data_IF_241035919846
#
_entry.id   IF_241035919846
#
_cell.length_a   1.000
_cell.length_b   1.000
_cell.length_c   1.000
_cell.angle_alpha   90.00
_cell.angle_beta   90.00
_cell.angle_gamma   90.00
#
_symmetry.space_group_name_H-M   'P 1'
#
loop_
_entity.id
_entity.type
_entity.pdbx_description
1 polymer ?
#
# COMPACT_ATOMS: atom_id res chain seq x y z
N UNK A 1 -11.18 10.17 -18.85
CA UNK A 1 -10.90 8.85 -18.51
C UNK A 1 -9.46 9.09 -18.03
N UNK A 2 -9.38 8.30 -17.08
CA UNK A 2 -7.63 8.12 -16.09
C UNK A 2 -7.13 7.39 -17.40
N UNK A 3 -5.33 7.80 -16.84
CA UNK A 3 -4.45 6.85 -17.66
C UNK A 3 -3.08 6.53 -16.23
N UNK A 4 -3.82 5.29 -16.22
CA UNK A 4 -2.90 4.57 -15.36
C UNK A 4 -1.79 3.79 -16.18
N UNK A 5 -1.52 3.95 -16.61
CA UNK A 5 -0.45 2.96 -17.75
C UNK A 5 1.41 3.36 -17.70
N UNK A 6 1.41 3.59 -16.53
CA UNK A 6 3.03 3.70 -16.03
C UNK A 6 2.50 3.22 -14.83
N UNK A 7 4.30 2.24 -14.02
CA UNK A 7 4.95 2.19 -12.59
C UNK A 7 5.09 2.88 -12.08
N UNK A 8 5.37 3.39 -10.89
CA UNK A 8 6.23 4.04 -10.30
C UNK A 8 7.13 3.08 -9.58
N UNK A 9 8.02 3.18 -10.06
CA UNK A 9 9.50 2.66 -10.06
C UNK A 9 10.80 3.44 -9.35
N UNK A 10 11.33 2.81 -8.47
CA UNK A 10 12.99 3.72 -8.12
C UNK A 10 12.45 5.45 -7.97
N UNK A 11 11.45 6.00 -7.31
CA UNK A 11 11.05 7.34 -7.67
C UNK A 11 10.86 7.91 -8.77
N UNK A 12 10.22 6.96 -9.29
CA UNK A 12 10.12 7.92 -11.15
C UNK A 12 8.89 7.07 -11.54
N UNK A 13 7.69 7.87 -12.64
CA UNK A 13 6.82 6.76 -13.06
C UNK A 13 7.21 6.05 -14.66
N UNK A 14 8.01 5.00 -14.81
CA UNK A 14 8.04 4.82 -15.99
C UNK A 14 6.92 3.54 -16.64
N UNK A 15 7.41 3.58 -17.88
CA UNK A 15 6.78 3.08 -19.29
C UNK A 15 6.87 0.83 -18.82
N UNK A 16 5.77 0.60 -18.93
CA UNK A 16 5.78 -1.21 -18.79
C UNK A 16 6.48 -1.82 -19.78
N UNK A 17 7.78 -2.81 -19.73
CA UNK A 17 7.87 -3.54 -20.36
C UNK A 17 7.21 -4.02 -21.64
N UNK A 18 6.18 -4.38 -21.47
CA UNK A 18 4.60 -4.63 -22.31
C UNK A 18 3.90 -3.96 -23.00
N UNK A 19 3.21 -3.76 -23.49
CA UNK A 19 1.93 -3.48 -23.81
C UNK A 19 0.90 -3.39 -23.60
N UNK A 20 0.51 -4.76 -22.62
CA UNK A 20 -0.45 -5.21 -22.19
C UNK A 20 -1.16 -3.94 -21.22
N UNK A 21 -2.91 -3.85 -21.62
CA UNK A 21 -3.22 -2.78 -20.64
C UNK A 21 -4.69 -3.27 -20.26
N UNK A 22 -5.21 -2.94 -19.27
CA UNK A 22 -6.56 -3.42 -18.93
C UNK A 22 -7.58 -1.86 -18.51
N UNK A 23 -8.49 -2.40 -19.56
CA UNK A 23 -9.88 -0.99 -19.23
C UNK A 23 -10.39 -1.30 -17.32
N UNK A 24 -10.73 -0.45 -16.98
CA UNK A 24 -11.53 -0.55 -16.17
C UNK A 24 -13.00 0.29 -15.92
N UNK A 25 -13.67 -0.93 -15.85
CA UNK A 25 -14.99 -0.17 -16.07
C UNK A 25 -15.86 -0.01 -14.70
N UNK A 26 -16.36 1.57 -14.94
CA UNK A 26 -17.25 1.78 -13.82
C UNK A 26 -18.51 0.80 -13.61
N UNK A 27 -18.66 -0.14 -12.51
CA UNK A 27 -19.56 -0.85 -12.49
C UNK A 27 -21.28 -0.35 -12.15
N UNK A 28 -21.48 0.88 -11.98
CA UNK A 28 -22.69 2.10 -11.94
C UNK A 28 -23.16 2.46 -13.30
N UNK A 29 -22.46 2.59 -14.23
CA UNK A 29 -22.62 2.74 -15.67
C UNK A 29 -22.00 2.14 -16.87
N UNK A 30 -21.05 1.12 -16.42
CA UNK A 30 -20.77 -0.33 -17.16
C UNK A 30 -20.19 0.74 -18.59
N UNK A 31 -19.51 1.64 -18.89
CA UNK A 31 -18.91 2.53 -19.47
C UNK A 31 -17.40 2.34 -18.44
N UNK A 32 -16.06 2.64 -19.64
CA UNK A 32 -14.85 2.68 -19.28
C UNK A 32 -14.45 4.11 -18.42
N UNK A 33 -13.59 3.82 -17.16
CA UNK A 33 -13.35 5.09 -16.62
C UNK A 33 -12.42 5.22 -16.48
N UNK A 34 -11.21 4.18 -16.65
CA UNK A 34 -9.63 4.08 -16.32
C UNK A 34 -8.95 3.51 -17.32
N UNK A 35 -7.71 2.69 -17.86
CA UNK A 35 -6.89 2.03 -17.99
C UNK A 35 -5.65 2.06 -17.31
N UNK A 36 -5.39 0.46 -17.40
CA UNK A 36 -4.40 0.54 -15.88
C UNK A 36 -3.41 -0.50 -17.13
N UNK A 37 -2.35 0.00 -17.08
CA UNK A 37 -1.20 -1.34 -17.66
C UNK A 37 -0.39 -2.54 -16.68
N UNK A 38 -0.59 -3.06 -17.51
CA UNK A 38 -0.40 -4.92 -17.23
C UNK A 38 0.97 -4.83 -17.28
N UNK A 39 1.33 -5.38 -15.81
CA UNK A 39 2.66 -5.47 -15.68
C UNK A 39 3.19 -6.70 -16.17
N UNK A 40 4.37 -7.16 -16.95
CA UNK A 40 5.23 -8.42 -16.64
C UNK A 40 6.34 -8.72 -15.95
N UNK A 41 6.83 -10.00 -15.91
CA UNK A 41 7.97 -10.93 -15.31
C UNK A 41 9.14 -9.22 -14.93
N UNK A 42 9.59 -8.87 -16.34
CA UNK A 42 10.80 -7.66 -15.95
C UNK A 42 10.54 -6.81 -15.47
N UNK A 43 9.13 -6.35 -15.30
CA UNK A 43 8.55 -5.38 -14.45
C UNK A 43 8.44 -5.70 -12.86
N UNK A 44 8.33 -6.44 -12.50
CA UNK A 44 8.53 -7.11 -11.18
C UNK A 44 9.53 -7.28 -10.83
N UNK A 45 10.42 -7.52 -11.79
CA UNK A 45 12.15 -7.80 -11.34
C UNK A 45 12.96 -6.43 -11.17
N UNK A 46 12.30 -5.44 -12.15
CA UNK A 46 12.89 -4.24 -11.86
C UNK A 46 12.33 -3.34 -10.70
N UNK A 47 11.05 -3.66 -10.65
CA UNK A 47 10.61 -3.32 -9.04
C UNK A 47 11.00 -3.80 -8.11
N UNK A 48 11.51 -4.98 -7.88
CA UNK A 48 11.76 -5.87 -7.02
C UNK A 48 13.52 -5.42 -6.83
N UNK A 49 14.29 -5.61 -7.72
CA UNK A 49 15.77 -4.85 -7.93
C UNK A 49 15.69 -3.47 -6.90
N UNK A 50 15.02 -2.67 -7.42
CA UNK A 50 14.99 -0.90 -6.90
C UNK A 50 14.56 -1.35 -5.30
N UNK A 51 13.54 -2.13 -4.80
CA UNK A 51 13.19 -2.07 -3.50
C UNK A 51 14.20 -2.86 -2.95
N UNK A 52 14.73 -3.47 -2.93
CA UNK A 52 16.04 -4.30 -2.76
C UNK A 52 17.12 -3.15 -2.49
N UNK A 53 17.94 -2.65 -3.17
CA UNK A 53 18.32 -1.44 -3.03
C UNK A 53 18.20 -0.30 -2.39
N UNK A 54 17.05 0.23 -2.19
CA UNK A 54 16.08 1.19 -1.27
C UNK A 54 16.37 0.59 0.28
N UNK A 55 16.18 -0.85 0.28
CA UNK A 55 16.49 -1.82 1.50
C UNK A 55 17.52 -1.73 2.33
N UNK A 56 18.62 -1.15 1.36
CA UNK A 56 19.85 -1.19 2.56
C UNK A 56 20.38 0.07 3.30
N UNK A 57 19.25 1.23 2.70
CA UNK A 57 19.84 2.50 3.15
C UNK A 57 17.94 2.58 4.26
N UNK A 58 17.00 2.05 3.57
CA UNK A 58 15.73 2.36 4.54
C UNK A 58 15.66 1.53 5.55
N UNK A 59 16.30 0.25 5.51
CA UNK A 59 16.18 -0.81 6.69
C UNK A 59 16.64 -0.01 8.41
N UNK A 60 17.48 0.60 7.93
CA UNK A 60 18.39 1.69 8.88
C UNK A 60 17.88 3.26 9.64
N UNK A 61 16.29 3.50 8.92
CA UNK A 61 15.71 4.43 9.53
C UNK A 61 15.64 4.31 10.87
N UNK A 62 15.72 5.56 11.28
CA UNK A 62 15.41 5.44 12.81
C UNK A 62 13.77 5.22 13.12
N UNK A 63 13.33 5.04 14.39
CA UNK A 63 11.58 4.80 14.44
C UNK A 63 11.20 6.27 14.26
N UNK A 64 11.74 7.19 14.86
CA UNK A 64 11.24 8.31 14.70
C UNK A 64 10.92 8.93 13.08
N UNK A 65 12.15 8.92 12.28
CA UNK A 65 12.07 8.98 10.69
C UNK A 65 10.89 8.52 10.54
N UNK A 66 10.73 7.40 9.94
CA UNK A 66 9.68 6.72 9.79
C UNK A 66 8.04 6.88 10.49
N UNK A 67 7.86 7.55 11.79
CA UNK A 67 7.18 7.76 12.50
C UNK A 67 6.46 8.86 11.67
N UNK A 68 7.29 10.12 11.42
CA UNK A 68 6.99 11.37 10.43
C UNK A 68 6.73 11.60 9.59
N UNK A 69 7.34 10.30 8.78
CA UNK A 69 7.04 9.62 7.26
C UNK A 69 5.63 9.14 6.92
N UNK A 70 5.07 8.97 7.88
CA UNK A 70 3.57 8.27 7.98
C UNK A 70 2.82 9.10 8.35
N UNK A 71 2.91 9.97 9.22
CA UNK A 71 2.37 11.52 9.65
C UNK A 71 1.99 12.33 8.62
N UNK A 72 3.29 12.54 7.69
CA UNK A 72 3.05 13.71 6.33
C UNK A 72 2.50 12.86 5.11
N UNK A 73 2.66 10.88 5.28
CA UNK A 73 1.74 10.81 4.64
C UNK A 73 0.05 10.67 5.25
N UNK A 74 -0.03 10.98 6.24
CA UNK A 74 -1.63 10.97 6.60
C UNK A 74 -1.64 12.61 6.20
N UNK A 75 -1.13 13.57 6.40
CA UNK A 75 -1.59 14.93 5.80
C UNK A 75 -1.89 14.56 4.58
N UNK A 76 -1.12 14.13 3.80
CA UNK A 76 -1.14 14.48 2.30
C UNK A 76 -2.39 14.00 1.90
N UNK A 77 -2.63 12.03 2.57
CA UNK A 77 -3.35 11.56 2.95
C UNK A 77 -5.22 12.71 2.56
N UNK A 78 -5.34 13.00 3.73
CA UNK A 78 -6.42 13.40 4.15
C UNK A 78 -6.59 15.23 3.69
N UNK A 79 -5.64 15.82 2.81
CA UNK A 79 -5.93 17.20 2.08
C UNK A 79 -6.54 16.27 0.30
N UNK A 80 -6.27 15.36 0.19
CA UNK A 80 -6.82 14.39 -0.92
C UNK A 80 -8.23 13.44 -1.07
N UNK A 81 -8.71 13.32 0.35
CA UNK A 81 -9.33 12.51 0.58
C UNK A 81 -10.63 12.23 -0.25
N UNK A 82 -11.33 13.27 -0.18
CA UNK A 82 -12.15 13.92 -1.38
C UNK A 82 -12.23 12.80 -2.61
N UNK A 83 -10.81 13.55 -3.39
CA UNK A 83 -10.00 12.62 -4.46
C UNK A 83 -10.10 10.82 -4.48
N UNK A 84 -9.93 10.44 -3.21
CA UNK A 84 -10.00 9.16 -2.97
C UNK A 84 -11.19 8.26 -2.47
N UNK A 85 -12.28 9.13 -2.14
CA UNK A 85 -13.85 8.88 -2.17
C UNK A 85 -14.79 8.39 -3.50
N UNK A 86 -14.08 9.73 -4.54
CA UNK A 86 -14.50 9.69 -5.94
C UNK A 86 -14.04 8.48 -6.45
N UNK A 87 -12.63 8.23 -6.67
CA UNK A 87 -12.13 7.19 -7.49
C UNK A 87 -12.49 5.90 -6.83
N UNK A 88 -12.55 5.88 -5.57
CA UNK A 88 -13.53 4.17 -4.57
C UNK A 88 -14.99 4.17 -5.60
N UNK A 89 -15.99 5.34 -5.43
CA UNK A 89 -16.67 5.69 -6.37
C UNK A 89 -17.20 5.13 -7.64
N UNK A 90 -15.64 5.28 -8.21
CA UNK A 90 -16.20 5.53 -10.13
C UNK A 90 -15.74 3.98 -9.90
N UNK A 91 -14.44 3.35 -9.30
CA UNK A 91 -13.85 2.35 -10.15
C UNK A 91 -14.61 1.25 -9.09
N UNK A 92 -14.88 1.26 -8.17
CA UNK A 92 -15.82 0.16 -7.68
C UNK A 92 -16.98 0.19 -6.98
N UNK A 93 -17.82 1.45 -7.62
CA UNK A 93 -19.12 1.51 -7.53
C UNK A 93 -19.80 1.45 -6.15
N UNK A 94 -19.33 1.80 -4.97
CA UNK A 94 -19.58 2.21 -3.58
C UNK A 94 -20.51 3.58 -3.78
N UNK A 95 -21.60 3.52 -2.66
CA UNK A 95 -22.50 4.55 -2.83
C UNK A 95 -21.15 5.72 -2.39
N UNK A 96 -21.19 6.73 -2.49
CA UNK A 96 -20.32 7.88 -2.50
C UNK A 96 -20.55 7.97 -0.81
N UNK A 97 -21.33 8.04 -0.46
CA UNK A 97 -21.71 7.90 1.27
C UNK A 97 -20.85 7.44 2.37
N UNK A 98 -20.79 5.94 1.01
CA UNK A 98 -19.78 4.80 2.33
C UNK A 98 -18.80 5.28 1.87
N UNK A 99 -18.24 5.26 0.36
CA UNK A 99 -16.99 5.89 0.51
C UNK A 99 -16.37 6.99 0.62
N UNK A 100 -17.22 7.89 1.41
CA UNK A 100 -16.60 9.28 1.61
C UNK A 100 -16.22 9.00 3.00
N UNK A 101 -17.27 8.17 3.72
CA UNK A 101 -17.59 8.54 5.19
C UNK A 101 -16.64 7.41 5.55
N UNK A 102 -16.23 6.10 4.99
CA UNK A 102 -15.93 5.08 5.81
C UNK A 102 -14.84 4.77 4.61
N UNK A 103 -14.79 4.18 3.31
CA UNK A 103 -13.70 4.07 3.06
C UNK A 103 -12.74 4.09 2.89
N UNK A 104 -12.52 5.60 2.48
CA UNK A 104 -11.28 6.45 2.08
C UNK A 104 -11.15 6.35 3.91
N UNK A 105 -12.12 6.89 4.72
CA UNK A 105 -11.37 6.69 6.15
C UNK A 105 -10.57 6.04 6.67
N UNK A 106 -10.95 4.48 6.47
CA UNK A 106 -9.78 3.55 7.34
C UNK A 106 -8.80 3.63 6.46
N UNK A 107 -8.26 3.68 5.43
CA UNK A 107 -6.66 4.27 4.93
C UNK A 107 -6.37 5.12 6.17
N UNK A 108 -6.95 6.28 6.28
CA UNK A 108 -6.06 7.15 6.99
C UNK A 108 -6.11 6.90 8.69
N UNK A 109 -7.18 6.21 9.04
CA UNK A 109 -6.78 5.27 10.44
C UNK A 109 -5.91 5.04 10.51
N UNK A 110 -5.20 3.37 9.83
CA UNK A 110 -4.65 2.93 9.39
C UNK A 110 -3.43 3.63 9.30
N UNK A 111 -2.98 4.48 9.12
CA UNK A 111 -2.03 5.14 9.01
C UNK A 111 -1.56 6.19 10.45
N UNK A 112 -2.20 6.81 10.40
CA UNK A 112 -2.68 7.41 12.06
C UNK A 112 -2.13 6.50 12.70
N UNK A 113 -2.68 5.53 13.35
CA UNK A 113 -2.72 4.39 13.90
C UNK A 113 -0.95 3.73 13.87
N UNK A 114 -1.26 3.06 13.20
CA UNK A 114 0.37 2.55 13.16
C UNK A 114 1.60 4.00 13.43
N UNK A 115 1.72 5.01 12.78
CA UNK A 115 2.30 6.22 13.85
C UNK A 115 2.25 6.02 14.92
N UNK A 116 1.25 5.72 15.72
CA UNK A 116 1.53 6.05 17.21
C UNK A 116 2.03 4.78 17.94
N UNK A 117 1.37 3.66 16.79
CA UNK A 117 2.60 2.30 17.52
C UNK A 117 3.72 2.07 17.35
N UNK A 118 3.76 2.28 16.32
CA UNK A 118 5.42 2.51 16.02
C UNK A 118 6.22 3.29 16.82
N UNK A 119 5.83 4.21 17.40
CA UNK A 119 6.80 4.87 18.63
C UNK A 119 6.83 4.98 19.95
N UNK A 120 6.01 3.47 19.99
CA UNK A 120 6.09 2.92 21.60
C UNK A 120 6.29 1.42 21.10
N UNK A 121 6.62 1.10 19.68
CA UNK A 121 6.84 -0.06 19.43
C UNK A 121 8.31 -0.72 20.13
N UNK A 122 8.37 -1.96 20.86
CA UNK A 122 9.74 -2.15 21.62
C UNK A 122 10.44 -2.92 20.49
N UNK A 123 11.55 -2.52 19.64
CA UNK A 123 11.81 -3.28 18.75
C UNK A 123 13.11 -4.08 19.59
N UNK A 124 13.32 -4.17 20.56
CA UNK A 124 14.17 -4.88 21.39
C UNK A 124 13.65 -5.10 22.32
N UNK A 125 14.28 -6.49 23.28
CA UNK A 125 13.37 -6.91 24.77
C UNK A 125 14.70 -7.60 24.80
N UNK A 126 15.24 -7.21 26.20
CA UNK A 126 15.88 -8.09 27.31
C UNK A 126 15.23 -9.03 28.18
N UNK A 127 15.51 -10.20 28.30
CA UNK A 127 14.95 -11.70 28.70
C UNK A 127 16.52 -11.99 29.24
N UNK A 128 16.89 -10.86 30.34
CA UNK A 128 17.63 -11.90 31.59
C UNK A 128 19.22 -12.04 30.50
N UNK A 129 19.63 -13.10 30.43
CA UNK A 129 20.52 -13.26 29.52
C UNK A 129 20.54 -13.28 28.17
N UNK A 130 19.65 -12.46 27.54
CA UNK A 130 19.08 -12.68 26.20
C UNK A 130 18.67 -11.60 25.80
N UNK A 131 18.51 -11.33 24.38
CA UNK A 131 18.16 -10.00 23.95
C UNK A 131 17.10 -10.40 22.88
N UNK A 132 16.22 -9.99 22.60
CA UNK A 132 15.00 -10.19 21.16
C UNK A 132 15.70 -9.06 20.32
N UNK A 133 15.50 -9.01 19.37
CA UNK A 133 15.81 -8.03 18.63
C UNK A 133 14.60 -8.45 17.20
N UNK A 134 13.93 -7.53 16.76
CA UNK A 134 12.94 -7.20 16.14
C UNK A 134 13.73 -6.80 14.78
N UNK A 135 13.89 -7.13 13.53
CA UNK A 135 14.31 -6.84 12.55
C UNK A 135 13.27 -7.09 11.35
N UNK A 136 13.75 -6.04 10.23
CA UNK A 136 12.56 -5.83 9.07
C UNK A 136 13.11 -7.35 8.53
N UNK A 137 12.25 -7.79 7.36
CA UNK A 137 11.84 -9.23 6.77
C UNK A 137 12.22 -8.68 5.55
N UNK A 138 12.62 -7.55 4.73
CA UNK A 138 13.04 -7.33 3.65
C UNK A 138 12.10 -6.33 2.66
N UNK A 139 12.21 -6.92 1.15
CA UNK A 139 11.32 -6.81 0.33
C UNK A 139 10.33 -7.22 0.49
N UNK A 140 8.73 -7.38 0.83
CA UNK A 140 8.03 -8.07 0.33
C UNK A 140 6.66 -7.57 -0.74
N UNK A 141 6.21 -8.29 -1.29
CA UNK A 141 5.16 -8.34 -2.42
C UNK A 141 3.98 -8.38 -1.76
N UNK A 142 2.96 -7.32 -2.03
CA UNK A 142 1.53 -7.18 -1.55
C UNK A 142 0.43 -7.35 -2.35
N UNK A 143 -0.58 -7.90 -2.38
CA UNK A 143 -1.56 -8.27 -2.98
C UNK A 143 -2.73 -8.31 -1.94
N UNK A 144 -3.46 -6.87 -2.54
CA UNK A 144 -4.26 -6.36 -1.89
C UNK A 144 -5.94 -7.06 -2.62
N UNK A 145 -6.77 -7.05 -1.82
CA UNK A 145 -8.17 -7.53 -2.63
C UNK A 145 -8.86 -5.76 -2.50
N UNK A 146 -10.08 -6.10 -3.64
CA UNK A 146 -10.43 -4.73 -4.08
C UNK A 146 -11.79 -3.58 -3.03
N UNK A 147 -12.18 -5.07 -2.89
CA UNK A 147 -13.45 -4.30 -2.02
C UNK A 147 -13.41 -3.57 -0.98
N UNK A 148 -12.47 -3.25 -0.30
CA UNK A 148 -11.83 -2.27 0.70
C UNK A 148 -10.32 -1.32 0.26
N UNK A 149 -10.16 -0.99 -0.72
CA UNK A 149 -8.71 -0.51 -1.49
C UNK A 149 -8.30 -0.09 -0.39
N UNK A 150 -8.37 1.31 0.11
CA UNK A 150 -7.43 1.83 1.11
C UNK A 150 -7.48 1.30 2.36
N UNK A 151 -8.43 0.76 2.90
CA UNK A 151 -7.59 -0.40 4.01
C UNK A 151 -7.40 -1.04 4.30
N UNK A 152 -7.30 -1.89 2.79
CA UNK A 152 -5.87 -3.01 2.36
C UNK A 152 -4.96 -2.42 2.13
N UNK A 153 -4.46 -1.37 1.28
CA UNK A 153 -3.59 -0.77 0.90
C UNK A 153 -3.17 -0.13 2.26
N UNK A 154 -3.69 0.57 2.99
CA UNK A 154 -2.69 0.90 4.00
C UNK A 154 -2.40 0.03 5.59
N UNK A 155 -3.78 -0.78 5.59
CA UNK A 155 -2.99 -2.10 6.18
C UNK A 155 -1.41 -2.54 5.99
N UNK A 156 -1.67 -2.77 4.96
CA UNK A 156 -0.28 -3.86 4.72
C UNK A 156 0.89 -2.57 4.69
N UNK A 157 0.88 -1.51 3.99
CA UNK A 157 1.89 -0.85 4.26
C UNK A 157 2.61 -0.30 5.57
N UNK A 158 1.53 -0.30 6.84
CA UNK A 158 1.62 0.27 7.75
C UNK A 158 1.80 -1.02 8.84
N UNK A 159 1.72 -2.11 8.51
CA UNK A 159 1.83 -3.46 9.66
C UNK A 159 3.24 -3.34 9.95
N UNK A 160 3.59 -3.52 11.25
CA UNK A 160 4.94 -3.59 11.78
C UNK A 160 4.91 -4.95 12.20
N UNK A 161 3.45 -5.88 12.04
CA UNK A 161 4.03 -7.22 12.25
C UNK A 161 4.38 -8.23 11.37
N UNK A 162 5.59 -9.54 11.80
CA UNK A 162 5.29 -10.37 10.64
C UNK A 162 4.23 -11.31 10.59
N UNK A 163 3.38 -11.39 11.95
CA UNK A 163 1.83 -12.02 11.42
C UNK A 163 1.00 -11.55 10.41
N UNK A 164 1.46 -10.53 10.05
CA UNK A 164 0.48 -9.89 9.06
C UNK A 164 0.51 -9.95 7.67
N UNK A 165 2.01 -10.65 7.02
CA UNK A 165 2.71 -10.95 6.32
C UNK A 165 2.21 -12.56 5.69
N UNK A 166 1.78 -13.34 7.28
CA UNK A 166 1.43 -14.46 6.30
C UNK A 166 -0.32 -15.33 6.41
N UNK A 167 -1.12 -13.74 6.58
CA UNK A 167 -2.51 -13.80 6.37
C UNK A 167 -2.79 -13.74 5.05
N UNK A 168 -1.94 -13.05 4.27
CA UNK A 168 -1.86 -13.30 2.44
C UNK A 168 -2.05 -14.34 1.58
N UNK A 169 -1.63 -15.23 2.44
CA UNK A 169 -1.97 -17.16 1.15
C UNK A 169 -3.56 -16.92 1.02
N UNK A 170 -3.86 -16.70 -0.10
CA UNK A 170 -4.92 -16.76 -0.66
C UNK A 170 -4.98 -18.38 -0.68
N UNK A 171 -6.21 -19.52 -0.45
CA UNK A 171 -6.07 -20.54 -0.56
C UNK A 171 -6.67 -20.45 -1.92
N UNK A 172 -5.63 -21.60 -2.72
CA UNK A 172 -5.69 -21.60 -4.18
C UNK A 172 -6.87 -22.87 -4.04
N UNK A 173 -8.07 -22.96 -4.39
CA UNK A 173 -9.34 -23.43 -4.44
C UNK A 173 -10.47 -23.20 -5.51
N UNK A 174 -10.18 -23.63 -6.54
CA UNK A 174 -10.93 -24.19 -7.37
C UNK A 174 -11.88 -23.26 -8.22
#
# INVERSE_FOLDING_TARGET
MRDYTKFYINGAWVAPSGNDALAVENPATLEQCATIAIGNEADVDSAVAAAKAAFETFSQTSVEERAALLDKIAEIYMSRIGEIAEAIREEMGAPISLASTAQAYAGLAHITEAAKILRNFAFSEDLGAHRVVKEPIGVCGLITPWNWPMNQVCLLYTSPSPRDLSTSRMPSSA
#
